data_IF_204385879643
#
_entry.id   IF_204385879643
#
_cell.length_a   1.000
_cell.length_b   1.000
_cell.length_c   1.000
_cell.angle_alpha   90.00
_cell.angle_beta   90.00
_cell.angle_gamma   90.00
#
_symmetry.space_group_name_H-M   'P 1'
#
loop_
_entity.id
_entity.type
_entity.pdbx_description
1 polymer ?
#
# COMPACT_ATOMS: atom_id res chain seq x y z
N UNK A 1 -21.62 -31.04 2.64
CA UNK A 1 -21.22 -31.38 4.03
C UNK A 1 -20.94 -29.86 4.46
N UNK A 2 -21.70 -29.71 4.99
CA UNK A 2 -21.84 -28.24 6.09
C UNK A 2 -20.17 -27.73 6.25
N UNK A 3 -18.95 -28.24 6.70
CA UNK A 3 -17.99 -27.73 7.41
C UNK A 3 -17.01 -27.67 6.10
N UNK A 4 -17.50 -28.16 4.80
CA UNK A 4 -16.44 -27.68 3.30
C UNK A 4 -17.59 -26.59 2.85
N UNK A 5 -19.00 -26.56 3.07
CA UNK A 5 -20.00 -25.54 2.07
C UNK A 5 -19.68 -24.22 3.30
N UNK A 6 -19.67 -24.00 4.08
CA UNK A 6 -20.38 -22.79 4.56
C UNK A 6 -18.32 -21.92 5.56
N UNK A 7 -18.32 -21.28 4.50
CA UNK A 7 -16.77 -20.19 4.70
C UNK A 7 -16.94 -19.24 5.45
N UNK A 8 -18.16 -18.40 6.33
CA UNK A 8 -18.28 -17.78 6.97
C UNK A 8 -18.34 -17.82 8.69
N UNK A 9 -17.53 -19.44 9.40
CA UNK A 9 -17.69 -19.66 10.20
C UNK A 9 -16.91 -18.90 11.12
N UNK A 10 -15.94 -18.58 10.56
CA UNK A 10 -15.64 -17.40 11.08
C UNK A 10 -14.48 -16.62 10.17
N UNK A 11 -15.50 -15.24 10.42
CA UNK A 11 -15.40 -14.19 9.63
C UNK A 11 -14.89 -12.79 10.20
N UNK A 12 -13.84 -12.11 9.84
CA UNK A 12 -13.32 -10.94 10.30
C UNK A 12 -13.57 -9.98 9.17
N UNK A 13 -14.11 -8.56 10.15
CA UNK A 13 -14.32 -7.21 9.42
C UNK A 13 -13.22 -6.46 9.29
N UNK A 14 -12.71 -6.14 8.41
CA UNK A 14 -11.86 -4.47 8.13
C UNK A 14 -12.69 -3.24 7.49
N UNK A 15 -12.37 -2.70 8.78
CA UNK A 15 -13.02 -1.13 8.01
C UNK A 15 -12.11 -0.28 8.09
N UNK A 16 -12.21 0.41 7.17
CA UNK A 16 -11.38 1.39 6.47
C UNK A 16 -11.76 2.76 6.31
N UNK A 17 -11.00 3.91 5.96
CA UNK A 17 -11.41 5.17 6.02
C UNK A 17 -12.34 5.57 4.80
N UNK A 18 -10.98 4.76 3.90
CA UNK A 18 -11.17 5.20 2.05
C UNK A 18 -11.30 4.32 1.64
N UNK A 19 -11.56 4.15 -0.09
CA UNK A 19 -11.96 3.01 -0.95
C UNK A 19 -10.70 2.85 -0.77
N UNK A 20 -9.57 3.78 -1.14
CA UNK A 20 -8.08 3.51 -1.67
C UNK A 20 -7.49 2.88 -0.34
N UNK A 21 -7.80 2.35 1.11
CA UNK A 21 -7.17 1.84 1.71
C UNK A 21 -8.25 0.88 1.97
N UNK A 22 -9.51 0.72 1.21
CA UNK A 22 -10.02 -0.94 1.16
C UNK A 22 -9.50 -1.86 0.17
N UNK A 23 -9.13 -0.79 -0.98
CA UNK A 23 -8.61 -1.73 -2.24
C UNK A 23 -6.83 -1.99 -1.98
N UNK A 24 -6.44 -1.34 -1.34
CA UNK A 24 -5.04 -2.09 -0.60
C UNK A 24 -4.82 -2.89 0.49
N UNK A 25 -5.81 -3.10 1.00
CA UNK A 25 -6.03 -4.23 1.91
C UNK A 25 -6.36 -5.22 1.26
N UNK A 26 -7.19 -5.36 0.31
CA UNK A 26 -7.54 -6.48 -0.34
C UNK A 26 -6.28 -7.09 -1.60
N UNK A 27 -5.59 -6.04 -1.79
CA UNK A 27 -4.42 -6.65 -2.25
C UNK A 27 -3.36 -7.19 -1.06
N UNK A 28 -3.05 -6.77 -0.10
CA UNK A 28 -2.35 -7.07 1.25
C UNK A 28 -2.58 -8.48 1.19
N UNK A 29 -4.35 -8.73 1.29
CA UNK A 29 -4.47 -10.17 1.66
C UNK A 29 -4.06 -11.13 0.81
N UNK A 30 -4.17 -10.55 -0.56
CA UNK A 30 -4.83 -11.37 -1.95
C UNK A 30 -2.88 -11.54 -2.16
N UNK A 31 -1.87 -10.73 -1.78
CA UNK A 31 -0.09 -10.79 -1.53
C UNK A 31 0.05 -11.90 -0.49
N UNK A 32 -0.76 -12.75 0.41
CA UNK A 32 -0.40 -13.16 1.68
C UNK A 32 -0.81 -14.15 1.61
N UNK A 33 -2.53 -14.45 1.05
CA UNK A 33 -3.08 -15.28 1.52
C UNK A 33 -3.86 -16.36 0.09
N UNK A 34 -3.64 -17.45 0.06
CA UNK A 34 -4.52 -18.09 -0.58
C UNK A 34 -5.99 -18.04 -0.76
N UNK A 35 -6.04 -17.56 -1.71
CA UNK A 35 -7.92 -17.35 -1.99
C UNK A 35 -8.63 -18.24 -2.48
N UNK A 36 -9.66 -18.57 -1.83
CA UNK A 36 -10.42 -20.17 -2.54
C UNK A 36 -10.66 -19.11 -3.53
N UNK A 37 -11.14 -20.15 -4.76
CA UNK A 37 -11.11 -20.47 -6.31
C UNK A 37 -13.05 -19.62 -6.39
N UNK A 38 -12.87 -18.37 -6.52
CA UNK A 38 -14.41 -17.75 -7.14
C UNK A 38 -15.18 -16.68 -5.41
N UNK A 39 -14.04 -17.04 -4.53
CA UNK A 39 -14.59 -16.62 -3.48
C UNK A 39 -13.76 -15.19 -2.87
N UNK A 40 -13.53 -14.32 -4.06
CA UNK A 40 -13.08 -13.00 -4.03
C UNK A 40 -13.97 -12.00 -4.69
N UNK A 41 -15.06 -11.55 -4.23
CA UNK A 41 -16.20 -10.96 -4.64
C UNK A 41 -16.71 -10.06 -4.36
N UNK A 42 -17.64 -9.22 -5.25
CA UNK A 42 -17.90 -8.00 -4.05
C UNK A 42 -19.73 -7.97 -4.32
N UNK A 43 -20.61 -9.24 -3.69
CA UNK A 43 -21.58 -9.33 -3.79
C UNK A 43 -22.73 -8.13 -4.25
N UNK A 44 -22.70 -7.17 -3.84
CA UNK A 44 -23.77 -6.15 -3.93
C UNK A 44 -23.57 -5.72 -5.63
N UNK A 45 -22.53 -6.08 -6.44
CA UNK A 45 -22.48 -5.82 -7.59
C UNK A 45 -23.29 -6.50 -8.96
N UNK A 46 -23.68 -7.61 -7.86
CA UNK A 46 -24.50 -8.40 -9.07
C UNK A 46 -26.34 -7.65 -8.32
N UNK A 47 -26.61 -7.27 -7.31
CA UNK A 47 -27.76 -6.94 -6.91
C UNK A 47 -28.37 -6.30 -8.00
N UNK A 48 -30.09 -6.38 -7.89
CA UNK A 48 -31.07 -5.66 -9.08
C UNK A 48 -30.94 -3.99 -8.62
N UNK A 49 -31.56 -3.34 -9.87
CA UNK A 49 -30.95 -1.96 -9.20
C UNK A 49 -31.42 -1.14 -8.33
N UNK A 50 -33.17 -1.97 -7.92
CA UNK A 50 -33.78 -1.72 -6.77
C UNK A 50 -33.15 -1.57 -5.14
N UNK A 51 -32.14 -2.86 -5.38
CA UNK A 51 -31.55 -3.30 -4.20
C UNK A 51 -29.98 -2.78 -4.14
N UNK A 52 -29.48 -1.79 -5.25
CA UNK A 52 -28.39 -0.92 -5.05
C UNK A 52 -27.59 -0.57 -4.10
N UNK A 53 -26.33 -0.37 -3.12
CA UNK A 53 -26.12 -0.02 -2.56
C UNK A 53 -25.04 -0.20 -2.03
N UNK A 54 -25.01 -1.77 -1.65
CA UNK A 54 -24.31 -2.32 -0.70
C UNK A 54 -22.85 -2.50 -1.26
N UNK A 55 -21.88 -2.31 -0.74
CA UNK A 55 -20.70 -2.08 -0.63
C UNK A 55 -19.75 -2.85 0.09
N UNK A 56 -19.43 -4.21 -0.47
CA UNK A 56 -18.53 -4.73 0.24
C UNK A 56 -17.31 -5.63 -0.13
N UNK A 57 -16.37 -5.81 -0.25
CA UNK A 57 -15.31 -7.02 -0.92
C UNK A 57 -15.00 -8.00 0.31
N UNK A 58 -15.46 -9.23 -0.19
CA UNK A 58 -15.76 -10.75 0.31
C UNK A 58 -14.39 -11.49 0.02
N UNK A 59 -13.46 -11.56 0.70
CA UNK A 59 -12.08 -12.12 0.39
C UNK A 59 -12.62 -13.76 1.41
N UNK A 60 -12.76 -15.07 0.59
CA UNK A 60 -12.47 -16.40 1.50
C UNK A 60 -10.72 -16.54 1.17
N UNK A 61 -10.35 -16.85 2.33
CA UNK A 61 -8.83 -17.63 2.36
C UNK A 61 -9.23 -18.92 2.77
N UNK A 62 -7.95 -19.90 2.42
CA UNK A 62 -8.03 -21.03 3.01
C UNK A 62 -6.52 -21.50 2.99
N UNK A 63 -5.86 -20.18 3.44
CA UNK A 63 -3.78 -21.02 3.68
C UNK A 63 -3.02 -19.86 3.81
N UNK A 64 -1.77 -19.79 3.00
CA UNK A 64 -1.01 -19.08 2.81
C UNK A 64 -0.61 -19.22 1.28
N UNK A 65 -0.47 -17.66 0.62
CA UNK A 65 0.15 -17.89 -0.85
C UNK A 65 1.27 -18.32 -0.81
N UNK A 66 1.17 -19.82 -2.24
CA UNK A 66 2.61 -20.24 -2.69
C UNK A 66 3.35 -19.17 -2.53
N UNK A 67 3.18 -17.98 -3.41
CA UNK A 67 4.24 -17.01 -3.60
C UNK A 67 4.64 -16.09 -2.68
N UNK A 68 4.43 -16.37 -1.25
CA UNK A 68 3.98 -15.59 -0.24
C UNK A 68 5.69 -15.82 1.11
N UNK A 69 6.12 -15.13 1.91
CA UNK A 69 7.32 -15.36 2.52
C UNK A 69 6.96 -16.19 3.33
N UNK A 70 7.51 -17.42 3.44
CA UNK A 70 6.75 -18.87 4.39
C UNK A 70 7.11 -18.42 5.37
N UNK A 71 5.71 -18.86 6.58
CA UNK A 71 6.81 -18.88 7.97
C UNK A 71 5.53 -18.42 8.76
N UNK A 72 4.53 -17.43 8.40
CA UNK A 72 3.91 -16.73 9.35
C UNK A 72 2.45 -17.48 9.87
N UNK A 73 2.36 -18.78 8.62
CA UNK A 73 1.41 -19.70 9.06
C UNK A 73 1.89 -21.15 10.08
N UNK A 74 1.96 -20.98 10.96
CA UNK A 74 2.55 -22.22 11.68
C UNK A 74 2.09 -23.52 11.50
N UNK A 75 2.51 -24.05 11.00
CA UNK A 75 2.72 -25.64 10.55
C UNK A 75 2.05 -26.19 12.32
N UNK A 76 1.00 -27.19 11.82
CA UNK A 76 -0.14 -27.60 13.32
C UNK A 76 -0.46 -26.45 13.97
N UNK A 77 -0.44 -25.53 14.01
CA UNK A 77 -1.18 -23.90 14.65
C UNK A 77 -2.53 -24.28 14.58
N UNK A 78 -3.18 -23.09 15.27
CA UNK A 78 -3.74 -23.34 15.19
C UNK A 78 -5.37 -22.92 14.13
N UNK A 79 -4.79 -21.82 13.25
CA UNK A 79 -5.12 -21.07 11.68
C UNK A 79 -4.96 -22.64 10.97
N UNK A 80 -3.43 -22.91 11.01
CA UNK A 80 -3.52 -23.72 10.51
C UNK A 80 -4.34 -25.29 10.09
N UNK A 81 -4.77 -25.84 11.42
CA UNK A 81 -5.64 -26.81 11.50
C UNK A 81 -7.05 -25.84 11.45
N UNK A 82 -7.30 -24.84 11.30
CA UNK A 82 -8.21 -24.48 10.88
C UNK A 82 -8.94 -24.67 9.34
N UNK A 83 -7.65 -23.79 8.38
CA UNK A 83 -7.94 -24.21 7.20
C UNK A 83 -7.31 -25.61 6.54
N UNK A 84 -7.12 -26.44 7.97
CA UNK A 84 -7.56 -28.52 7.13
C UNK A 84 -8.52 -29.06 7.14
N UNK A 85 -9.38 -28.25 8.20
CA UNK A 85 -11.01 -28.57 8.94
C UNK A 85 -11.85 -28.03 7.97
N UNK A 86 -11.52 -26.73 7.80
CA UNK A 86 -13.26 -25.94 7.62
C UNK A 86 -12.79 -25.19 5.81
N UNK A 87 -14.27 -24.95 5.52
CA UNK A 87 -13.84 -24.13 4.08
C UNK A 87 -13.65 -23.12 3.92
N UNK A 88 -12.89 -22.69 4.73
CA UNK A 88 -12.66 -21.20 4.90
C UNK A 88 -12.37 -20.23 5.63
N UNK A 89 -11.79 -19.03 5.50
CA UNK A 89 -12.11 -17.90 6.21
C UNK A 89 -12.35 -16.70 5.89
N UNK A 90 -13.96 -16.05 6.17
CA UNK A 90 -14.21 -14.65 5.36
C UNK A 90 -13.56 -13.48 5.77
N UNK A 91 -13.14 -12.51 4.77
CA UNK A 91 -12.84 -11.64 5.51
C UNK A 91 -13.74 -10.33 4.46
N UNK A 92 -14.18 -9.38 5.15
CA UNK A 92 -15.04 -8.56 4.67
C UNK A 92 -14.30 -7.37 4.81
N UNK A 93 -14.32 -6.65 3.87
CA UNK A 93 -13.59 -5.29 3.82
C UNK A 93 -14.48 -3.94 3.27
N UNK A 94 -14.48 -2.97 4.33
CA UNK A 94 -15.22 -2.06 3.76
C UNK A 94 -14.61 -0.41 4.42
N UNK A 95 -15.56 0.18 3.76
CA UNK A 95 -15.29 1.91 4.02
C UNK A 95 -16.09 1.76 5.35
N UNK A 96 -15.82 3.07 6.57
CA UNK A 96 -16.74 3.02 7.25
C UNK A 96 -18.06 3.68 6.89
N UNK A 97 -18.47 3.98 5.54
CA UNK A 97 -19.60 4.39 4.93
C UNK A 97 -20.15 3.11 5.06
N UNK A 98 -19.66 2.93 3.82
CA UNK A 98 -20.27 1.43 3.36
C UNK A 98 -20.52 0.38 4.22
N UNK A 99 -19.66 0.61 5.99
CA UNK A 99 -20.19 -0.47 6.85
C UNK A 99 -21.30 -0.14 7.65
N UNK A 100 -21.34 1.22 7.86
CA UNK A 100 -22.71 2.17 8.32
C UNK A 100 -24.07 2.18 7.55
N UNK A 101 -23.86 1.95 6.14
CA UNK A 101 -25.52 2.12 5.23
C UNK A 101 -25.52 0.05 5.37
N UNK A 102 -24.78 -0.51 5.09
CA UNK A 102 -24.76 -2.13 5.28
C UNK A 102 -24.97 -2.63 6.54
N UNK A 103 -24.82 -2.00 7.80
CA UNK A 103 -25.45 -2.11 8.74
C UNK A 103 -27.21 -1.94 8.77
N UNK A 104 -26.91 -0.57 8.75
CA UNK A 104 -28.85 -0.02 8.68
C UNK A 104 -29.89 -1.05 7.30
N UNK A 105 -29.04 -0.49 7.07
CA UNK A 105 -30.14 -1.95 5.48
C UNK A 105 -30.41 -3.42 6.14
N UNK A 106 -29.25 -4.24 6.85
CA UNK A 106 -29.38 -5.42 7.11
C UNK A 106 -30.53 -5.42 8.26
N UNK A 107 -30.36 -3.90 9.41
CA UNK A 107 -31.33 -4.38 10.39
C UNK A 107 -32.46 -4.06 9.91
N UNK A 108 -33.14 -3.30 9.13
CA UNK A 108 -34.31 -2.34 8.31
C UNK A 108 -35.10 -3.25 7.69
N UNK A 109 -34.48 -4.03 6.00
CA UNK A 109 -34.81 -4.79 5.23
C UNK A 109 -34.47 -6.08 5.05
N UNK A 110 -33.09 -6.73 5.66
CA UNK A 110 -32.83 -8.16 5.69
C UNK A 110 -33.46 -9.00 7.24
N UNK A 111 -33.60 -8.30 8.19
CA UNK A 111 -34.34 -8.75 9.43
C UNK A 111 -35.43 -8.15 10.08
N UNK A 112 -36.18 -7.15 9.27
CA UNK A 112 -37.61 -6.55 9.64
C UNK A 112 -38.57 -7.17 9.50
N UNK A 113 -39.33 -8.18 9.66
CA UNK A 113 -40.49 -8.72 9.58
C UNK A 113 -41.76 -7.35 9.18
N UNK A 114 -41.05 -6.05 9.99
CA UNK A 114 -41.91 -4.42 9.34
C UNK A 114 -41.90 -4.53 8.48
N UNK A 115 -40.45 -4.60 7.47
CA UNK A 115 -40.44 -3.97 5.67
C UNK A 115 -41.93 -5.06 5.03
N UNK A 116 -41.53 -6.54 5.56
CA UNK A 116 -42.44 -7.42 4.98
C UNK A 116 -43.79 -7.17 5.30
N UNK A 117 -44.11 -6.69 6.28
CA UNK A 117 -45.89 -6.24 6.75
C UNK A 117 -46.22 -5.28 6.06
N UNK A 118 -45.73 -4.25 5.49
CA UNK A 118 -45.87 -2.72 4.76
C UNK A 118 -46.40 -2.75 3.43
N UNK A 119 -46.88 -2.16 2.96
CA UNK A 119 -47.56 -2.19 1.28
C UNK A 119 -46.38 -1.96 0.53
N UNK A 120 -46.46 -2.45 -0.88
CA UNK A 120 -45.02 -2.77 -1.78
C UNK A 120 -45.33 -1.23 -2.30
N UNK A 121 -45.92 -0.02 -1.93
CA UNK A 121 -45.92 1.44 -2.25
C UNK A 121 -44.63 1.85 -1.62
N UNK A 122 -45.25 1.63 -0.03
CA UNK A 122 -43.81 1.87 1.07
C UNK A 122 -42.29 1.20 0.82
N UNK A 123 -42.39 0.05 0.62
CA UNK A 123 -41.17 -0.96 0.17
C UNK A 123 -40.38 -0.06 -1.02
N UNK A 124 -40.87 0.27 -1.96
CA UNK A 124 -40.44 1.11 -3.45
C UNK A 124 -40.15 2.22 -2.64
N UNK A 125 -40.86 2.95 -1.85
CA UNK A 125 -39.93 4.50 -1.12
C UNK A 125 -39.13 3.99 -0.26
N UNK A 126 -38.92 3.38 0.85
CA UNK A 126 -37.90 2.83 0.79
C UNK A 126 -36.83 2.00 0.38
N UNK A 127 -36.86 1.63 -0.69
CA UNK A 127 -35.44 0.59 -1.55
C UNK A 127 -35.00 2.32 -2.29
N UNK A 128 -35.72 3.23 -2.48
CA UNK A 128 -35.23 4.48 -3.41
C UNK A 128 -34.85 5.30 -2.20
N UNK A 129 -34.95 5.35 -0.87
CA UNK A 129 -34.45 6.13 0.37
C UNK A 129 -32.82 5.13 0.79
N UNK A 130 -33.37 4.26 0.21
CA UNK A 130 -31.75 3.15 0.68
C UNK A 130 -30.70 3.23 -0.49
N UNK A 131 -31.23 3.62 -2.01
CA UNK A 131 -30.57 4.04 -3.02
C UNK A 131 -30.11 5.41 -2.87
N UNK A 132 -30.63 6.40 -2.62
CA UNK A 132 -30.41 7.57 -1.75
C UNK A 132 -29.23 8.17 -0.98
N UNK A 133 -29.51 6.72 -0.01
CA UNK A 133 -28.42 6.95 0.89
C UNK A 133 -26.98 6.21 0.22
N UNK A 134 -27.06 5.00 -0.44
CA UNK A 134 -25.91 4.35 -1.27
C UNK A 134 -25.18 5.71 -1.76
N UNK A 135 -25.90 6.45 -2.57
CA UNK A 135 -25.45 7.56 -2.96
C UNK A 135 -24.42 8.84 -2.94
N UNK A 136 -25.24 9.17 -1.45
CA UNK A 136 -24.62 9.21 -0.66
C UNK A 136 -23.25 8.94 -0.03
N UNK A 137 -23.29 8.21 0.54
CA UNK A 137 -22.28 6.97 1.03
C UNK A 137 -20.70 6.94 0.24
N UNK A 138 -21.56 6.99 -1.35
CA UNK A 138 -20.12 6.80 -2.28
C UNK A 138 -19.72 8.61 -2.41
N UNK A 139 -20.69 9.46 -2.38
CA UNK A 139 -19.88 10.80 -2.43
C UNK A 139 -18.97 11.05 -1.00
N UNK A 140 -19.63 10.59 0.08
CA UNK A 140 -19.10 10.46 1.40
C UNK A 140 -17.19 9.77 0.44
N UNK A 141 -17.26 8.84 0.38
CA UNK A 141 -15.93 7.81 0.27
C UNK A 141 -15.05 8.52 -0.82
N UNK A 142 -15.71 8.86 -1.91
CA UNK A 142 -15.13 10.39 -3.26
C UNK A 142 -14.57 11.74 -2.10
N UNK A 143 -15.07 11.97 -1.57
CA UNK A 143 -14.69 12.97 -1.10
C UNK A 143 -13.76 12.81 0.57
N UNK A 144 -13.64 11.80 0.64
CA UNK A 144 -12.26 10.89 1.57
C UNK A 144 -11.16 10.97 0.99
N UNK A 145 -11.09 10.48 -0.47
CA UNK A 145 -9.99 10.22 -1.26
C UNK A 145 -9.60 11.98 -1.93
N UNK A 146 -10.59 12.69 -2.14
CA UNK A 146 -9.67 14.38 -2.39
C UNK A 146 -9.28 14.83 -1.50
N UNK A 147 -9.97 14.35 0.08
CA UNK A 147 -9.27 14.76 0.72
C UNK A 147 -7.88 14.66 1.09
N UNK A 148 -7.35 13.13 1.23
CA UNK A 148 -6.22 12.41 0.70
C UNK A 148 -5.07 12.97 -0.30
N UNK A 149 -5.98 13.43 -1.25
CA UNK A 149 -5.28 13.74 -2.46
C UNK A 149 -4.89 15.18 -2.19
N UNK A 150 -5.53 16.72 -1.55
CA UNK A 150 -5.52 17.79 -0.76
C UNK A 150 -4.22 17.46 -0.25
N UNK A 151 -4.25 16.74 0.79
CA UNK A 151 -3.17 16.46 2.00
C UNK A 151 -1.94 15.71 1.51
N UNK A 152 -1.92 15.54 0.18
CA UNK A 152 -0.70 15.02 -0.57
C UNK A 152 -0.32 16.09 -1.15
N UNK A 153 -1.08 17.31 -1.90
CA UNK A 153 -0.51 18.33 -2.16
C UNK A 153 -1.62 19.59 -1.81
N UNK A 154 -0.70 19.97 -0.63
CA UNK A 154 -1.43 21.05 -0.03
C UNK A 154 -1.91 22.46 -0.13
N UNK A 155 -1.38 22.47 -1.69
CA UNK A 155 -0.94 24.21 -2.44
C UNK A 155 -2.39 23.99 -4.03
N UNK A 156 -2.75 23.50 -4.04
CA UNK A 156 -4.00 22.92 -4.87
C UNK A 156 -4.63 23.84 -4.80
N UNK A 157 -5.24 25.29 -5.62
CA UNK A 157 -6.27 26.02 -4.73
C UNK A 157 -7.79 25.98 -5.51
N UNK A 158 -7.77 24.90 -6.61
CA UNK A 158 -8.89 24.29 -7.02
C UNK A 158 -9.38 22.70 -6.84
N UNK A 159 -10.22 22.74 -6.44
CA UNK A 159 -11.07 21.05 -5.73
C UNK A 159 -11.48 20.65 -7.41
N UNK A 160 -11.10 19.71 -7.99
CA UNK A 160 -11.90 19.08 -8.65
C UNK A 160 -12.75 18.45 -8.10
N UNK A 161 -14.06 19.05 -7.83
CA UNK A 161 -15.34 18.77 -7.92
C UNK A 161 -15.94 18.12 -9.04
N UNK A 162 -16.62 16.94 -9.35
CA UNK A 162 -16.81 15.87 -10.14
C UNK A 162 -17.86 16.92 -11.52
N UNK A 163 -17.42 18.09 -11.69
CA UNK A 163 -18.49 18.79 -12.83
C UNK A 163 -18.57 17.20 -13.86
N UNK A 164 -19.46 16.82 -14.11
CA UNK A 164 -20.03 16.47 -15.17
C UNK A 164 -19.34 16.90 -16.98
N UNK A 165 -19.03 16.24 -17.30
CA UNK A 165 -18.57 16.54 -18.44
C UNK A 165 -19.04 17.79 -19.58
N UNK A 166 -19.26 18.67 -19.37
CA UNK A 166 -19.49 19.81 -20.37
C UNK A 166 -18.46 20.18 -20.77
N UNK A 167 -18.59 19.73 -21.89
CA UNK A 167 -17.33 20.54 -23.17
C UNK A 167 -17.23 21.85 -23.30
N UNK A 168 -16.12 22.53 -22.72
CA UNK A 168 -15.65 23.59 -23.67
C UNK A 168 -14.20 23.48 -23.34
N UNK A 169 -13.88 23.30 -24.85
CA UNK A 169 -12.27 23.41 -25.49
C UNK A 169 -12.33 24.67 -25.23
N UNK A 170 -11.38 25.44 -23.97
CA UNK A 170 -11.07 26.90 -24.15
C UNK A 170 -9.72 26.90 -24.91
N UNK A 171 -9.16 27.68 -26.18
CA UNK A 171 -8.57 27.81 -27.44
C UNK A 171 -6.92 28.20 -26.27
N UNK A 172 -6.88 27.32 -26.22
CA UNK A 172 -5.00 27.66 -25.58
C UNK A 172 -4.63 28.04 -27.64
N UNK A 173 -3.39 29.46 -27.19
CA UNK A 173 -3.02 29.72 -28.25
C UNK A 173 -1.82 29.11 -28.73
N UNK A 174 -1.89 29.08 -29.86
CA UNK A 174 -0.81 28.67 -30.74
C UNK A 174 1.04 28.50 -30.58
N UNK A 175 0.92 27.88 -29.48
CA UNK A 175 2.44 27.24 -29.17
C UNK A 175 1.84 25.82 -29.67
N UNK A 176 3.74 25.67 -30.36
CA UNK A 176 3.89 24.49 -30.64
C UNK A 176 4.04 23.55 -29.63
N UNK A 177 2.95 22.67 -29.80
CA UNK A 177 3.09 21.67 -28.26
C UNK A 177 4.45 20.71 -28.58
N UNK A 178 5.63 21.00 -27.69
CA UNK A 178 6.53 19.78 -27.90
C UNK A 178 6.36 18.12 -27.67
N UNK A 179 6.79 17.32 -27.98
CA UNK A 179 6.50 16.08 -27.82
C UNK A 179 7.27 15.72 -26.71
N UNK A 180 6.87 14.79 -26.09
CA UNK A 180 7.90 14.24 -24.88
C UNK A 180 8.99 13.43 -25.69
N UNK A 181 9.98 14.39 -25.78
CA UNK A 181 11.74 13.46 -26.30
C UNK A 181 12.72 13.64 -25.00
N UNK A 182 13.70 12.47 -24.70
CA UNK A 182 14.57 12.30 -23.91
C UNK A 182 15.32 13.68 -23.72
N UNK A 183 15.50 14.36 -24.41
CA UNK A 183 16.73 15.58 -24.66
C UNK A 183 15.91 16.46 -23.86
N UNK A 184 14.63 16.97 -24.56
CA UNK A 184 13.73 17.88 -24.25
C UNK A 184 13.41 17.58 -22.50
N UNK A 185 13.49 16.53 -22.08
CA UNK A 185 13.09 16.22 -20.87
C UNK A 185 14.11 16.03 -19.88
N UNK A 186 15.52 16.12 -20.69
CA UNK A 186 16.57 16.53 -19.52
C UNK A 186 17.07 17.92 -19.45
N UNK A 187 16.43 18.77 -20.33
CA UNK A 187 15.96 20.02 -20.16
C UNK A 187 15.12 20.75 -19.47
N UNK A 188 13.90 19.75 -19.45
CA UNK A 188 12.89 20.32 -18.40
C UNK A 188 12.99 19.61 -17.15
N UNK A 189 13.57 19.13 -16.78
CA UNK A 189 14.38 18.01 -15.48
C UNK A 189 15.07 19.32 -14.65
N UNK A 190 15.96 19.80 -16.02
CA UNK A 190 17.35 20.53 -15.38
C UNK A 190 16.97 21.54 -14.81
N UNK A 191 15.97 22.53 -15.50
CA UNK A 191 15.18 23.72 -15.09
C UNK A 191 14.14 23.52 -14.30
N UNK A 192 13.82 22.63 -13.77
CA UNK A 192 12.60 22.50 -12.92
C UNK A 192 13.22 22.18 -11.79
N UNK A 193 14.33 21.26 -11.43
CA UNK A 193 14.80 20.43 -9.97
C UNK A 193 16.57 20.83 -10.15
N UNK A 194 16.63 21.82 -10.25
CA UNK A 194 18.18 22.82 -10.40
C UNK A 194 18.93 22.25 -9.31
N UNK A 195 18.83 21.45 -8.13
CA UNK A 195 19.45 21.66 -6.66
C UNK A 195 19.24 19.91 -6.77
N UNK A 196 18.68 19.18 -7.96
CA UNK A 196 18.39 17.60 -7.92
C UNK A 196 19.88 17.30 -8.66
N UNK A 197 19.77 15.74 -8.01
CA UNK A 197 20.92 15.16 -8.93
C UNK A 197 20.69 15.70 -10.23
N UNK A 198 22.02 14.79 -11.20
CA UNK A 198 21.52 14.56 -12.71
C UNK A 198 20.94 13.51 -12.56
N UNK A 199 20.09 13.02 -13.98
CA UNK A 199 19.70 11.67 -14.12
C UNK A 199 20.48 11.19 -15.11
N UNK A 200 20.59 10.10 -14.94
CA UNK A 200 21.60 9.09 -16.16
C UNK A 200 20.35 8.82 -17.21
N UNK A 201 21.08 8.77 -18.65
CA UNK A 201 20.69 8.99 -19.65
C UNK A 201 19.31 7.71 -19.24
N UNK A 202 19.45 6.61 -18.75
CA UNK A 202 18.28 5.61 -18.48
C UNK A 202 17.47 6.39 -17.58
N UNK A 203 17.87 6.92 -16.60
CA UNK A 203 16.74 7.54 -15.68
C UNK A 203 16.05 8.65 -16.77
N UNK A 204 16.34 9.46 -17.50
CA UNK A 204 15.81 10.48 -18.71
C UNK A 204 14.89 9.95 -19.17
N UNK A 205 15.17 8.61 -20.24
CA UNK A 205 14.30 7.47 -20.27
C UNK A 205 13.37 7.28 -19.96
N UNK A 206 13.21 7.23 -18.26
CA UNK A 206 12.49 6.15 -17.35
C UNK A 206 11.66 7.38 -16.87
N UNK A 207 12.00 8.58 -16.93
CA UNK A 207 10.62 9.60 -16.88
C UNK A 207 10.20 10.23 -18.26
N UNK A 208 10.28 9.61 -19.11
CA UNK A 208 9.54 10.01 -20.70
C UNK A 208 8.76 9.07 -20.13
N UNK A 209 9.00 7.37 -19.95
CA UNK A 209 7.95 6.67 -19.45
C UNK A 209 6.47 6.55 -18.64
N UNK A 210 7.33 7.54 -17.64
CA UNK A 210 6.46 7.94 -16.71
C UNK A 210 5.30 8.99 -17.27
N UNK A 211 5.90 10.04 -17.70
CA UNK A 211 4.99 11.01 -18.22
C UNK A 211 4.26 10.21 -19.32
N UNK A 212 4.62 9.98 -20.33
CA UNK A 212 3.44 8.89 -21.14
C UNK A 212 2.55 7.97 -20.50
N UNK A 213 3.11 7.58 -19.38
CA UNK A 213 1.98 6.61 -18.95
C UNK A 213 1.00 6.98 -17.96
N UNK A 214 1.29 8.47 -17.46
CA UNK A 214 0.38 9.41 -17.06
C UNK A 214 -0.68 9.80 -17.51
N UNK A 215 -1.02 9.56 -19.37
CA UNK A 215 -1.18 10.25 -20.31
C UNK A 215 -1.14 11.78 -20.36
N UNK A 216 0.19 12.33 -20.73
CA UNK A 216 0.73 13.35 -20.40
C UNK A 216 1.65 13.25 -22.05
N UNK A 217 1.21 13.73 -23.34
CA UNK A 217 2.19 13.48 -24.21
C UNK A 217 3.15 15.08 -24.97
N UNK A 218 3.42 16.03 -24.07
CA UNK A 218 3.84 17.63 -24.31
C UNK A 218 4.11 17.76 -23.19
N UNK A 219 5.52 18.27 -23.14
CA UNK A 219 6.10 19.14 -22.20
C UNK A 219 5.98 20.04 -21.38
N UNK A 220 4.57 20.89 -22.30
CA UNK A 220 4.01 22.42 -22.09
C UNK A 220 2.46 21.36 -21.30
N UNK A 221 2.53 20.31 -21.44
CA UNK A 221 1.05 19.37 -20.53
C UNK A 221 1.80 19.03 -19.25
N UNK A 222 3.00 18.51 -19.22
CA UNK A 222 3.83 18.32 -18.08
C UNK A 222 4.29 19.50 -16.96
N UNK A 223 4.73 20.64 -17.92
CA UNK A 223 4.71 22.08 -16.92
C UNK A 223 3.20 22.35 -16.37
N UNK A 224 2.35 22.48 -17.08
CA UNK A 224 1.05 22.77 -16.83
C UNK A 224 0.54 21.65 -15.98
N UNK A 225 0.75 20.47 -15.73
CA UNK A 225 -0.07 19.70 -14.71
C UNK A 225 1.13 19.85 -13.30
N UNK A 226 2.13 20.01 -13.23
CA UNK A 226 2.92 20.57 -12.19
C UNK A 226 3.29 22.23 -11.63
N UNK A 227 2.48 22.75 -12.56
CA UNK A 227 2.72 24.24 -11.83
C UNK A 227 1.97 24.40 -10.73
N UNK A 228 0.77 23.58 -10.66
CA UNK A 228 -0.04 23.40 -9.15
C UNK A 228 0.54 22.58 -7.78
N UNK A 229 1.69 22.20 -8.48
CA UNK A 229 2.41 21.25 -6.93
C UNK A 229 3.52 22.21 -6.81
N UNK A 230 3.43 22.37 -5.32
CA UNK A 230 4.41 22.91 -4.36
C UNK A 230 5.87 22.10 -3.99
N UNK A 231 6.46 22.21 -5.14
CA UNK A 231 7.57 21.37 -4.94
C UNK A 231 8.69 21.18 -3.80
N UNK A 232 8.35 22.29 -3.06
CA UNK A 232 9.39 22.37 -2.22
C UNK A 232 8.60 21.68 -1.14
N UNK A 233 7.29 22.00 -0.80
CA UNK A 233 6.69 21.09 0.14
C UNK A 233 6.77 19.53 0.25
N UNK A 234 6.39 19.30 -1.46
CA UNK A 234 6.90 17.58 -1.75
C UNK A 234 7.61 16.75 -1.48
N UNK A 235 9.24 17.96 -1.61
CA UNK A 235 10.32 17.64 -1.29
C UNK A 235 10.57 17.36 0.27
N UNK A 236 10.02 18.56 1.07
CA UNK A 236 9.72 18.56 2.57
C UNK A 236 9.15 17.00 3.21
N UNK A 237 8.17 17.04 2.91
CA UNK A 237 7.36 15.85 3.10
C UNK A 237 7.88 14.35 2.25
N UNK A 238 8.79 14.32 1.61
CA UNK A 238 9.39 13.31 0.85
C UNK A 238 10.88 12.91 1.69
N UNK A 239 11.75 14.14 1.94
CA UNK A 239 13.04 14.06 2.33
C UNK A 239 13.19 14.22 3.63
N UNK A 240 14.64 12.64 3.64
CA UNK A 240 14.52 12.69 5.18
C UNK A 240 16.15 13.02 5.38
N UNK A 241 16.83 13.49 4.62
CA UNK A 241 18.34 14.86 4.63
C UNK A 241 19.31 14.30 3.73
N UNK A 242 18.46 13.36 2.36
CA UNK A 242 19.57 13.34 0.91
C UNK A 242 19.16 13.91 -0.06
N UNK A 243 20.12 14.17 -0.94
CA UNK A 243 19.68 14.66 -2.36
C UNK A 243 19.36 13.46 -3.29
N UNK A 244 18.31 13.74 -4.08
CA UNK A 244 17.54 12.87 -4.98
C UNK A 244 17.69 13.22 -6.41
N UNK A 245 17.76 12.13 -7.52
CA UNK A 245 17.48 12.38 -8.79
C UNK A 245 16.26 13.02 -9.26
N UNK A 246 16.73 14.30 -9.95
CA UNK A 246 15.65 14.86 -11.07
C UNK A 246 14.51 14.26 -11.14
N UNK A 247 14.67 12.68 -11.86
CA UNK A 247 14.15 12.18 -12.50
C UNK A 247 13.03 11.32 -11.10
N UNK A 248 13.62 11.26 -9.63
CA UNK A 248 12.84 10.65 -9.20
C UNK A 248 12.51 11.97 -7.98
N UNK A 249 12.39 13.53 -8.22
CA UNK A 249 11.76 14.36 -7.66
C UNK A 249 10.38 14.48 -8.75
N UNK A 250 10.74 14.19 -9.85
CA UNK A 250 9.32 14.52 -10.91
C UNK A 250 8.58 13.09 -10.70
N UNK A 251 8.84 12.11 -9.98
CA UNK A 251 8.24 11.17 -9.85
C UNK A 251 7.45 10.73 -8.58
N UNK A 252 7.99 12.04 -7.56
CA UNK A 252 7.10 12.50 -6.07
C UNK A 252 6.44 13.43 -6.87
N UNK A 253 6.36 14.33 -7.70
CA UNK A 253 5.33 15.80 -7.95
C UNK A 253 4.58 14.78 -8.63
N UNK A 254 4.69 14.52 -9.52
CA UNK A 254 3.52 13.31 -10.33
C UNK A 254 2.68 12.51 -9.27
N UNK A 255 3.25 11.80 -8.24
CA UNK A 255 2.63 11.37 -7.14
C UNK A 255 1.65 12.40 -6.54
N UNK A 256 2.17 13.67 -6.12
CA UNK A 256 1.75 14.20 -5.28
C UNK A 256 0.28 14.48 -6.32
N UNK A 257 -0.01 15.22 -7.58
CA UNK A 257 -0.52 15.82 -8.34
C UNK A 257 -1.64 14.60 -8.69
N UNK A 258 -1.42 13.20 -8.43
CA UNK A 258 -2.51 12.69 -9.11
C UNK A 258 -2.47 11.23 -8.11
N UNK A 259 -1.87 11.14 -7.55
CA UNK A 259 -2.66 10.20 -6.08
C UNK A 259 -2.16 8.50 -6.65
N UNK A 260 -3.15 8.09 -6.13
CA UNK A 260 -3.59 6.78 -6.29
C UNK A 260 -3.71 6.18 -7.84
N UNK A 261 -4.33 7.40 -8.91
CA UNK A 261 -4.25 7.55 -10.50
C UNK A 261 -3.03 7.16 -10.99
N UNK A 262 -2.19 7.71 -10.15
CA UNK A 262 -0.51 7.70 -10.72
C UNK A 262 0.00 6.44 -9.96
N UNK A 263 -0.41 5.92 -9.32
CA UNK A 263 -0.05 4.23 -8.86
C UNK A 263 -0.16 2.96 -9.87
N UNK A 264 -1.58 3.33 -10.04
CA UNK A 264 -2.47 1.99 -11.14
C UNK A 264 -1.74 2.10 -12.51
N UNK A 265 -1.30 3.51 -12.60
CA UNK A 265 -0.92 4.06 -14.61
C UNK A 265 0.40 3.27 -14.35
N UNK A 266 1.15 3.82 -13.68
CA UNK A 266 2.62 3.92 -13.54
C UNK A 266 3.64 2.90 -12.67
N UNK A 267 2.74 1.74 -12.05
CA UNK A 267 3.27 0.40 -10.90
C UNK A 267 3.67 -0.45 -11.46
N UNK A 268 3.71 -0.64 -12.68
CA UNK A 268 4.32 -1.43 -13.66
C UNK A 268 5.09 -1.21 -14.46
N UNK A 269 5.92 0.20 -14.46
CA UNK A 269 6.32 0.78 -15.47
C UNK A 269 8.30 0.15 -14.95
N UNK A 270 8.48 0.23 -15.69
CA UNK A 270 10.33 0.02 -15.28
C UNK A 270 10.90 -1.30 -15.09
N UNK A 271 11.55 -1.59 -14.76
CA UNK A 271 12.26 -2.92 -14.30
C UNK A 271 11.84 -3.59 -12.85
N UNK A 272 11.20 -2.60 -11.82
CA UNK A 272 11.38 -2.86 -10.27
C UNK A 272 9.95 -3.33 -9.86
N UNK A 273 10.25 -4.84 -9.70
CA UNK A 273 8.83 -5.31 -9.31
C UNK A 273 7.99 -4.99 -8.00
N UNK A 274 8.65 -4.13 -7.17
CA UNK A 274 7.96 -3.32 -6.22
C UNK A 274 7.84 -2.25 -6.37
N UNK A 275 7.67 -1.21 -7.32
CA UNK A 275 7.25 -0.16 -7.72
C UNK A 275 5.58 0.33 -6.98
N UNK A 276 5.00 -0.12 -7.31
CA UNK A 276 3.62 0.04 -6.87
C UNK A 276 3.71 -0.09 -5.41
N UNK A 277 4.28 -0.82 -4.34
CA UNK A 277 4.17 -1.10 -3.00
C UNK A 277 5.42 0.53 -2.76
N UNK A 278 6.39 1.13 -3.07
CA UNK A 278 6.71 2.08 -3.05
C UNK A 278 6.55 3.24 -3.24
N UNK A 279 5.59 3.60 -4.47
CA UNK A 279 4.43 4.83 -4.25
C UNK A 279 3.20 4.60 -3.26
N UNK A 280 2.94 3.69 -3.26
CA UNK A 280 1.89 3.05 -2.16
C UNK A 280 2.73 4.45 -0.82
N UNK A 281 3.55 3.74 -0.59
CA UNK A 281 4.28 3.97 0.94
C UNK A 281 4.47 5.36 0.61
N UNK A 282 5.38 5.95 -0.31
CA UNK A 282 5.66 7.33 -0.89
C UNK A 282 4.16 8.15 -0.83
N UNK A 283 2.93 8.00 -1.04
CA UNK A 283 1.98 8.47 -1.63
C UNK A 283 1.21 8.57 0.28
N UNK A 284 1.73 7.55 0.89
CA UNK A 284 1.10 7.60 2.79
C UNK A 284 1.87 8.40 3.30
N UNK A 285 3.13 8.72 2.90
CA UNK A 285 3.95 9.58 3.11
C UNK A 285 3.20 11.49 3.21
N UNK A 286 3.22 11.07 1.49
CA UNK A 286 1.94 12.74 1.62
C UNK A 286 1.27 13.29 2.30
N UNK A 287 0.33 12.19 2.22
CA UNK A 287 -0.74 11.87 3.31
C UNK A 287 -0.97 12.57 4.41
N UNK A 288 0.62 12.31 4.95
CA UNK A 288 0.28 12.40 6.62
C UNK A 288 0.30 11.33 7.41
N UNK A 289 -0.04 9.83 6.44
CA UNK A 289 -0.09 8.60 7.15
C UNK A 289 0.42 7.75 7.71
N UNK A 290 1.94 7.95 7.49
CA UNK A 290 3.16 7.26 7.68
C UNK A 290 3.34 7.54 9.22
N UNK A 291 2.81 7.41 10.16
CA UNK A 291 3.64 7.93 11.63
C UNK A 291 4.39 6.76 12.59
N UNK A 292 4.63 5.64 11.44
CA UNK A 292 5.76 4.69 11.45
C UNK A 292 6.72 5.07 10.56
N UNK A 293 7.79 5.47 11.38
CA UNK A 293 9.28 5.58 10.55
C UNK A 293 9.29 3.64 10.20
N UNK A 294 9.68 3.82 8.80
CA UNK A 294 10.14 2.68 8.04
C UNK A 294 11.70 2.26 7.86
N UNK A 295 12.20 1.18 7.72
CA UNK A 295 13.39 1.05 7.47
C UNK A 295 13.45 0.20 6.12
N UNK A 296 14.64 0.67 5.36
CA UNK A 296 15.24 0.09 3.91
C UNK A 296 16.69 -0.52 4.14
N UNK A 297 16.95 -1.35 3.21
CA UNK A 297 18.49 -1.44 3.01
C UNK A 297 18.88 -1.37 1.99
N UNK A 298 20.03 -0.91 1.90
CA UNK A 298 21.28 -0.57 0.68
C UNK A 298 22.59 -1.07 1.25
N UNK A 299 23.23 -1.55 0.42
CA UNK A 299 24.90 -1.69 -0.09
C UNK A 299 25.02 -3.09 -0.74
N UNK A 300 26.48 -3.43 -1.54
CA UNK A 300 26.41 -4.81 -1.78
C UNK A 300 26.02 -6.13 -1.65
N UNK A 301 25.98 -6.02 -0.05
CA UNK A 301 25.86 -7.15 0.59
C UNK A 301 24.03 -7.23 0.88
N UNK A 302 23.37 -5.98 0.40
CA UNK A 302 22.10 -6.47 0.90
C UNK A 302 21.62 -7.08 -0.77
N UNK A 303 20.75 -8.26 -0.06
CA UNK A 303 20.24 -8.94 -0.85
C UNK A 303 19.12 -8.73 -2.05
N UNK A 304 18.71 -8.87 -3.39
CA UNK A 304 18.19 -8.54 -4.22
C UNK A 304 16.40 -8.28 -4.01
N UNK A 305 16.03 -9.61 -3.28
CA UNK A 305 14.60 -8.99 -2.52
C UNK A 305 14.43 -8.32 -1.66
N UNK A 306 15.56 -8.28 -0.85
CA UNK A 306 14.96 -6.76 0.18
C UNK A 306 15.48 -4.97 -0.71
N UNK A 307 16.46 -5.15 -1.57
CA UNK A 307 16.75 -3.92 -2.32
C UNK A 307 15.56 -3.31 -2.90
N UNK A 308 14.39 -2.15 -1.71
CA UNK A 308 13.92 -1.35 -1.89
C UNK A 308 12.35 -1.91 -1.07
N UNK A 309 12.32 -3.17 -0.50
CA UNK A 309 11.95 -3.53 0.45
C UNK A 309 11.54 -2.62 2.25
N UNK A 310 10.66 -1.76 2.53
CA UNK A 310 10.26 -1.56 3.51
C UNK A 310 9.36 -2.02 4.65
N UNK A 311 10.48 -2.11 5.82
CA UNK A 311 9.92 -3.10 7.10
C UNK A 311 9.65 -1.76 8.37
N UNK A 312 9.01 -2.67 9.34
CA UNK A 312 8.39 -1.77 10.45
C UNK A 312 10.14 -2.25 11.61
N UNK A 313 10.18 -1.28 12.41
CA UNK A 313 11.53 -1.81 12.99
C UNK A 313 12.02 -3.29 13.58
N UNK A 314 10.92 -3.47 14.22
CA UNK A 314 11.00 -5.24 14.09
C UNK A 314 11.61 -6.30 13.05
N UNK A 315 10.85 -5.60 12.36
CA UNK A 315 10.91 -6.34 10.62
C UNK A 315 12.38 -6.29 10.33
N UNK A 316 13.07 -4.83 10.52
CA UNK A 316 14.11 -4.83 10.10
C UNK A 316 15.47 -5.18 10.60
N UNK A 317 15.09 -5.53 12.00
CA UNK A 317 15.99 -6.72 13.18
C UNK A 317 16.06 -7.86 12.72
N UNK A 318 14.95 -8.34 11.96
CA UNK A 318 14.94 -9.75 11.24
C UNK A 318 16.10 -9.83 10.23
N UNK A 319 15.18 -8.84 9.57
CA UNK A 319 16.11 -9.24 7.97
C UNK A 319 17.92 -8.77 8.09
N UNK A 320 18.12 -7.99 9.38
CA UNK A 320 19.37 -7.71 9.57
C UNK A 320 20.08 -9.02 10.26
N UNK A 321 19.31 -9.33 10.98
CA UNK A 321 19.67 -10.69 12.09
C UNK A 321 20.24 -11.68 10.76
N UNK A 322 19.48 -11.82 9.49
CA UNK A 322 19.13 -12.98 8.27
C UNK A 322 20.51 -12.70 7.46
N UNK A 323 20.82 -11.75 7.32
CA UNK A 323 21.36 -11.25 6.00
C UNK A 323 22.95 -11.69 6.62
N UNK A 324 23.26 -10.87 8.15
CA UNK A 324 24.75 -11.45 8.73
C UNK A 324 24.54 -13.04 8.54
N UNK A 325 23.92 -13.90 8.98
CA UNK A 325 23.94 -14.81 9.53
C UNK A 325 24.37 -15.92 8.32
N UNK A 326 23.33 -15.12 7.10
CA UNK A 326 23.30 -15.68 5.75
C UNK A 326 25.03 -15.43 5.45
N UNK A 327 26.01 -14.61 5.33
CA UNK A 327 26.83 -14.04 4.85
C UNK A 327 28.21 -14.65 6.00
N UNK A 328 28.10 -14.71 7.05
CA UNK A 328 28.68 -14.68 8.56
C UNK A 328 28.52 -16.22 9.54
N UNK A 329 27.09 -16.71 9.68
CA UNK A 329 27.36 -17.69 10.06
C UNK A 329 26.72 -17.45 11.40
N UNK A 330 26.00 -18.37 12.21
CA UNK A 330 25.56 -18.00 13.36
C UNK A 330 26.00 -17.53 14.90
N UNK A 331 27.34 -17.92 14.94
CA UNK A 331 28.00 -17.40 16.21
C UNK A 331 27.68 -16.20 17.04
N UNK A 332 28.44 -15.42 15.97
CA UNK A 332 28.85 -13.79 16.68
C UNK A 332 27.30 -13.05 16.68
N UNK A 333 26.04 -13.57 16.00
CA UNK A 333 24.83 -13.32 15.85
C UNK A 333 23.75 -13.06 17.24
N UNK A 334 24.38 -14.05 18.27
CA UNK A 334 23.58 -14.00 19.49
C UNK A 334 23.42 -13.03 20.10
N UNK A 335 22.04 -12.52 20.39
CA UNK A 335 21.59 -11.20 21.46
C UNK A 335 21.01 -11.78 22.46
N UNK A 336 21.58 -11.37 23.46
CA UNK A 336 20.42 -12.31 24.82
C UNK A 336 19.17 -11.24 24.90
N UNK A 337 18.10 -12.24 25.50
CA UNK A 337 16.88 -12.21 24.89
C UNK A 337 16.07 -11.40 23.48
N UNK A 338 17.19 -11.32 22.41
CA UNK A 338 17.01 -10.69 21.28
C UNK A 338 16.98 -11.04 20.27
N UNK A 339 17.97 -12.43 20.16
CA UNK A 339 18.75 -12.91 19.24
C UNK A 339 18.99 -14.45 19.47
N UNK A 340 18.70 -15.72 19.32
CA UNK A 340 19.16 -17.27 19.44
C UNK A 340 19.10 -17.60 18.04
N UNK A 341 19.61 -18.86 18.19
CA UNK A 341 19.82 -19.82 17.13
C UNK A 341 18.94 -21.34 17.66
N UNK A 342 18.38 -21.14 18.81
CA UNK A 342 17.16 -21.80 19.02
C UNK A 342 16.04 -21.24 20.20
N UNK A 343 14.87 -22.11 19.91
CA UNK A 343 13.43 -21.17 20.55
C UNK A 343 13.83 -21.64 21.91
N UNK A 344 14.43 -20.39 22.34
CA UNK A 344 14.68 -20.16 23.73
C UNK A 344 14.26 -18.89 24.50
N UNK A 345 14.04 -18.07 23.09
CA UNK A 345 13.43 -16.50 23.44
C UNK A 345 12.53 -16.94 24.85
N UNK A 346 12.51 -15.48 25.60
CA UNK A 346 11.42 -15.48 26.40
C UNK A 346 10.31 -15.38 25.96
N UNK A 347 8.85 -15.84 26.10
CA UNK A 347 7.81 -15.87 25.76
C UNK A 347 7.40 -14.57 25.09
N UNK A 348 7.51 -13.71 26.39
CA UNK A 348 7.01 -11.98 26.11
C UNK A 348 7.73 -11.34 25.29
N UNK A 349 8.80 -12.01 24.57
CA UNK A 349 9.45 -11.06 23.26
C UNK A 349 8.68 -11.39 21.85
N UNK A 350 7.67 -12.88 22.07
CA UNK A 350 6.98 -12.89 20.77
C UNK A 350 7.64 -13.02 19.63
N UNK A 351 8.93 -13.73 19.74
CA UNK A 351 10.21 -14.05 18.92
C UNK A 351 9.99 -15.00 17.74
N UNK A 352 10.24 -14.80 16.27
CA UNK A 352 9.57 -15.11 15.16
C UNK A 352 10.90 -16.08 14.74
N UNK A 353 10.43 -17.23 14.32
CA UNK A 353 11.85 -17.76 13.47
C UNK A 353 12.00 -17.60 12.32
N UNK A 354 13.27 -17.13 11.89
CA UNK A 354 14.01 -16.43 10.48
C UNK A 354 14.67 -18.06 9.87
N UNK A 355 14.43 -18.03 8.63
CA UNK A 355 14.97 -19.61 8.00
C UNK A 355 16.05 -18.85 7.18
N UNK A 356 17.63 -19.55 7.55
CA UNK A 356 18.50 -19.29 6.99
C UNK A 356 18.95 -19.84 5.43
N UNK A 357 19.42 -19.57 4.67
CA UNK A 357 20.11 -19.82 3.76
C UNK A 357 20.70 -21.35 3.44
N UNK A 358 21.27 -21.50 4.43
CA UNK A 358 22.65 -22.59 4.75
C UNK A 358 21.01 -23.78 5.42
N UNK A 359 20.15 -23.68 5.56
CA UNK A 359 18.61 -24.51 6.22
C UNK A 359 19.00 -24.44 7.95
N UNK A 360 19.38 -23.54 8.26
CA UNK A 360 19.71 -23.18 9.52
C UNK A 360 18.31 -22.15 10.55
N UNK A 361 18.28 -21.81 11.37
CA UNK A 361 17.01 -21.17 11.70
C UNK A 361 18.06 -20.10 12.62
N UNK A 362 17.47 -18.87 13.02
CA UNK A 362 17.19 -17.79 14.17
C UNK A 362 15.93 -17.54 14.46
N UNK A 363 16.17 -17.36 16.00
CA UNK A 363 14.74 -17.00 16.47
C UNK A 363 14.84 -15.63 16.94
N UNK A 364 14.05 -14.77 16.49
CA UNK A 364 14.31 -12.76 16.83
C UNK A 364 13.23 -12.61 17.46
N UNK A 365 13.55 -11.70 18.47
CA UNK A 365 12.51 -11.02 19.12
C UNK A 365 11.60 -9.77 18.44
N UNK A 366 10.30 -10.08 18.15
CA UNK A 366 9.30 -9.17 17.77
C UNK A 366 8.64 -8.00 18.26
N UNK A 367 8.10 -8.37 19.79
CA UNK A 367 7.52 -7.24 21.03
C UNK A 367 8.64 -6.46 21.01
N UNK A 368 8.97 -5.88 19.93
CA UNK A 368 9.93 -4.63 20.19
C UNK A 368 10.04 -3.34 20.07
N UNK A 369 9.20 -1.95 20.72
CA UNK A 369 9.69 -0.54 20.79
C UNK A 369 10.70 -0.56 19.61
N UNK A 370 10.44 0.98 18.83
CA UNK A 370 11.26 1.30 18.27
C UNK A 370 12.59 1.62 18.61
N UNK A 371 12.82 2.35 19.59
CA UNK A 371 14.15 2.34 20.49
C UNK A 371 15.49 0.71 20.58
N UNK A 372 14.48 0.20 20.66
CA UNK A 372 15.29 -0.99 21.24
C UNK A 372 15.05 -1.69 19.79
N UNK A 373 14.63 -1.92 19.02
CA UNK A 373 14.89 -2.38 17.68
C UNK A 373 16.11 -1.38 16.88
N UNK A 374 16.05 -0.27 16.94
CA UNK A 374 17.42 0.70 16.54
C UNK A 374 18.58 0.55 17.16
N UNK A 375 18.61 -0.51 18.51
CA UNK A 375 19.82 -0.19 19.33
C UNK A 375 20.26 -1.91 18.38
N UNK A 376 19.37 -2.76 18.47
CA UNK A 376 19.59 -3.62 17.81
C UNK A 376 20.05 -4.35 16.77
N UNK A 377 19.56 -3.52 16.02
CA UNK A 377 20.02 -2.87 14.40
C UNK A 377 21.59 -2.95 14.35
N UNK A 378 21.91 -1.53 15.32
CA UNK A 378 23.35 -0.75 15.40
C UNK A 378 24.18 -2.15 15.66
N UNK A 379 24.18 -2.50 17.11
CA UNK A 379 24.65 -3.90 17.60
C UNK A 379 24.52 -4.86 16.42
N UNK A 380 23.73 -5.12 15.94
CA UNK A 380 24.37 -6.48 14.51
C UNK A 380 25.07 -5.79 13.71
N UNK A 381 24.98 -4.84 13.04
CA UNK A 381 25.72 -4.17 12.40
C UNK A 381 26.95 -3.77 13.06
N UNK A 382 27.49 -3.90 13.89
CA UNK A 382 28.31 -3.64 14.44
C UNK A 382 29.68 -4.82 14.72
N UNK A 383 28.91 -5.93 15.03
CA UNK A 383 29.09 -7.08 15.05
C UNK A 383 29.45 -8.10 13.26
N UNK A 384 29.06 -6.94 12.50
CA UNK A 384 29.22 -7.66 10.83
C UNK A 384 30.49 -6.51 9.83
N UNK A 385 31.47 -5.98 10.93
CA UNK A 385 31.96 -4.73 10.13
C UNK A 385 32.78 -4.67 9.13
N UNK A 386 32.85 -6.07 8.22
CA UNK A 386 33.25 -6.44 6.91
C UNK A 386 32.38 -6.58 6.20
N UNK A 387 30.96 -6.20 6.21
CA UNK A 387 30.01 -6.13 5.20
C UNK A 387 29.21 -4.88 4.78
N UNK A 388 29.28 -4.43 3.47
CA UNK A 388 28.74 -3.32 2.91
C UNK A 388 26.98 -3.18 2.88
N UNK A 389 26.70 -3.56 4.23
CA UNK A 389 24.87 -3.09 4.22
C UNK A 389 24.94 -1.78 5.54
N UNK A 390 23.98 -1.29 4.82
CA UNK A 390 23.43 -0.07 5.33
C UNK A 390 21.90 -0.28 5.86
N UNK A 391 21.51 -0.02 7.20
CA UNK A 391 20.07 0.55 7.56
C UNK A 391 19.55 1.90 7.24
N UNK A 392 18.95 2.11 6.72
CA UNK A 392 17.94 3.55 6.50
C UNK A 392 16.82 3.66 6.58
N UNK A 393 16.48 4.38 7.92
CA UNK A 393 15.53 4.59 8.40
C UNK A 393 14.91 6.25 7.96
N UNK A 394 13.57 5.71 7.03
CA UNK A 394 13.08 6.84 6.08
C UNK A 394 13.81 7.18 4.94
N UNK A 395 14.91 7.03 4.55
CA UNK A 395 16.16 7.08 3.71
C UNK A 395 17.33 7.35 4.63
N UNK A 396 17.46 7.65 6.00
CA UNK A 396 18.69 8.39 6.68
C UNK A 396 19.45 7.08 7.27
N UNK A 397 20.52 6.60 7.10
CA UNK A 397 20.94 5.45 7.95
C UNK A 397 21.30 5.86 9.64
N UNK A 398 20.69 4.41 10.20
CA UNK A 398 20.45 4.47 11.54
C UNK A 398 22.01 4.54 12.34
#
# INVERSE_FOLDING_TARGET
>A
NPVEQVTDTVAVRVITYSITDRDRVAELIRGRLAVKDGEDKSPGAGRPHHRRGYDCRHIVVVGESPDAEAGWLISGGELARYFEEFGGLEIQIRTVAAHAWAEFEHERRYKGAQYDAIGEQDQKTIDQLFGAAADARSALDETFVAIDLLLANPTTREYPVARESGGDSVPVGGGSATPIDPAKMKDFLAKRFPDAEVASEAGVKFACDLVSASGLDTIEALGSALDAVDSEQVQSLMSAGRSVTRVRRLDDELLACYGQRYIENTGHVGSVKTRARQLEWRYDRLRGKTRYLMYSFRGADCPEDLRSTLFPAAGAVREVARIIADSQGTVDIRIPDAVSTSDNLPEGTRSKRVRLANGGSLWVATNLNREASERLIRELLSRAENMDLQVLKDGEPI
#
